data_IF_016704660544
#
_entry.id   IF_016704660544
#
_cell.length_a   1.000
_cell.length_b   1.000
_cell.length_c   1.000
_cell.angle_alpha   90.00
_cell.angle_beta   90.00
_cell.angle_gamma   90.00
#
_symmetry.space_group_name_H-M   'P 1'
#
loop_
_entity.id
_entity.type
_entity.pdbx_description
1 polymer ?
#
# COMPACT_ATOMS: atom_id res chain seq x y z
N UNK A 1 0.60 -15.08 -3.13
CA UNK A 1 1.14 -15.02 -2.19
C UNK A 1 2.35 -13.76 -2.24
N UNK A 2 2.75 -12.45 -1.62
CA UNK A 2 3.66 -11.59 -1.91
C UNK A 2 4.39 -11.52 -0.97
N UNK A 3 5.88 -11.52 -1.30
CA UNK A 3 7.01 -11.59 -0.68
C UNK A 3 8.11 -10.89 -0.67
N UNK A 4 7.95 -9.83 0.19
CA UNK A 4 8.45 -9.13 0.00
C UNK A 4 9.93 -8.60 1.55
N UNK A 5 10.99 -9.09 1.08
CA UNK A 5 12.64 -9.01 1.60
C UNK A 5 12.05 -9.49 2.83
N UNK A 6 12.62 -11.46 2.48
CA UNK A 6 13.15 -11.78 4.16
C UNK A 6 12.12 -12.52 5.13
N UNK A 7 10.34 -11.85 5.56
CA UNK A 7 9.62 -11.85 6.31
C UNK A 7 8.39 -12.00 6.58
N UNK A 8 7.99 -11.08 5.32
CA UNK A 8 6.51 -10.99 5.11
C UNK A 8 5.57 -11.45 3.59
N UNK A 9 4.86 -12.68 4.29
CA UNK A 9 3.89 -13.15 2.97
C UNK A 9 2.87 -12.54 3.54
N UNK A 10 2.00 -11.72 2.18
CA UNK A 10 0.86 -11.18 2.63
C UNK A 10 -0.26 -11.93 1.49
N UNK A 11 -1.18 -12.06 1.71
CA UNK A 11 -2.30 -12.96 1.02
C UNK A 11 -3.04 -11.87 0.35
N UNK A 12 -2.86 -11.80 -0.81
CA UNK A 12 -3.75 -10.60 -1.51
C UNK A 12 -5.20 -11.15 -1.47
N UNK A 13 -6.05 -12.31 -1.34
CA UNK A 13 -7.11 -12.97 -1.13
C UNK A 13 -7.50 -11.98 0.26
N UNK A 14 -6.80 -12.15 1.10
CA UNK A 14 -6.86 -11.70 2.39
C UNK A 14 -7.06 -10.36 2.78
N UNK A 15 -6.08 -9.49 1.92
CA UNK A 15 -6.71 -8.26 1.81
C UNK A 15 -7.96 -7.54 2.34
N UNK A 16 -8.12 -6.65 2.77
CA UNK A 16 -9.65 -5.66 3.06
C UNK A 16 -9.12 -4.17 2.35
N UNK A 17 -7.94 -3.56 3.01
CA UNK A 17 -7.73 -2.47 2.81
C UNK A 17 -6.05 -2.02 2.38
N UNK A 18 -5.91 -1.28 1.12
CA UNK A 18 -4.63 -0.82 1.12
C UNK A 18 -4.62 0.87 1.23
N UNK A 19 -3.79 1.52 2.35
CA UNK A 19 -3.66 2.51 1.95
C UNK A 19 -1.97 3.43 1.73
N UNK A 20 -2.39 4.35 0.99
CA UNK A 20 -0.72 5.16 1.34
C UNK A 20 -0.86 6.19 2.14
N UNK A 21 0.48 6.43 2.94
CA UNK A 21 0.49 6.90 3.89
C UNK A 21 1.72 7.89 3.42
N UNK A 22 1.62 8.90 3.57
CA UNK A 22 2.66 10.42 3.33
C UNK A 22 3.18 10.71 4.36
N UNK A 23 4.22 10.58 5.88
CA UNK A 23 4.71 11.23 6.18
C UNK A 23 5.77 12.33 5.19
N UNK A 24 5.92 13.84 6.16
CA UNK A 24 6.24 14.61 5.88
C UNK A 24 7.52 15.35 7.21
N UNK A 25 8.82 14.78 7.28
CA UNK A 25 9.25 15.20 8.71
C UNK A 25 10.38 16.38 7.99
N UNK A 26 11.83 15.78 8.04
CA UNK A 26 12.85 15.99 7.01
C UNK A 26 13.16 16.05 5.70
N UNK A 27 12.24 14.83 5.39
CA UNK A 27 11.97 14.33 4.10
C UNK A 27 10.96 13.97 3.89
N UNK A 28 10.38 13.41 2.71
CA UNK A 28 8.61 12.95 1.91
C UNK A 28 9.56 11.45 2.24
N UNK A 29 8.32 11.00 3.04
CA UNK A 29 8.70 9.48 3.21
C UNK A 29 7.31 9.14 2.57
N UNK A 30 7.31 7.89 1.96
CA UNK A 30 5.62 7.22 1.85
C UNK A 30 6.18 5.32 2.27
N UNK A 31 4.88 5.47 2.33
CA UNK A 31 4.67 3.97 3.02
C UNK A 31 3.45 3.48 2.48
N UNK A 32 3.38 2.38 2.02
CA UNK A 32 2.05 1.87 2.21
C UNK A 32 1.88 0.87 3.59
N UNK A 33 0.33 1.36 3.46
CA UNK A 33 -0.68 0.99 4.98
C UNK A 33 -1.43 -0.38 4.13
N UNK A 34 -1.23 -1.43 4.73
CA UNK A 34 -1.87 -2.65 4.21
C UNK A 34 -2.51 -3.53 5.39
N UNK A 35 -3.58 -3.28 5.35
CA UNK A 35 -4.78 -4.16 6.22
C UNK A 35 -5.38 -5.40 5.80
N UNK A 36 -5.81 -6.03 6.52
CA UNK A 36 -6.03 -7.66 6.29
C UNK A 36 -6.93 -8.37 7.07
N UNK A 37 -8.38 -8.84 6.97
CA UNK A 37 -9.51 -9.61 7.57
C UNK A 37 -9.13 -9.89 8.69
N UNK A 38 -7.99 -10.45 9.23
CA UNK A 38 -7.47 -10.91 10.96
C UNK A 38 -6.94 -9.29 11.57
N UNK A 39 -7.90 -7.70 10.73
CA UNK A 39 -6.97 -6.90 11.80
C UNK A 39 -5.34 -6.88 11.77
N UNK A 40 -4.85 -7.28 10.69
CA UNK A 40 -3.35 -7.33 10.70
C UNK A 40 -3.31 -6.18 9.85
N UNK A 41 -2.46 -5.27 10.03
CA UNK A 41 -1.73 -3.83 9.58
C UNK A 41 -0.13 -3.84 9.64
N UNK A 42 0.29 -4.00 8.18
CA UNK A 42 1.23 -4.10 7.79
C UNK A 42 2.10 -1.77 7.00
N UNK A 43 2.96 -1.75 7.66
CA UNK A 43 3.89 -0.61 7.29
C UNK A 43 4.61 -1.00 6.38
N UNK A 44 4.79 -0.36 4.93
CA UNK A 44 5.99 -1.22 3.82
C UNK A 44 6.36 0.08 3.54
N UNK A 45 7.87 0.41 3.84
CA UNK A 45 8.11 1.73 3.47
C UNK A 45 8.32 1.52 1.64
N UNK A 46 8.07 2.94 0.92
CA UNK A 46 8.03 2.28 -0.34
C UNK A 46 9.12 1.92 -1.05
N UNK A 47 9.93 2.48 -0.16
CA UNK A 47 11.57 2.67 -0.74
C UNK A 47 12.28 1.16 -0.47
N UNK A 48 11.43 -0.02 0.09
CA UNK A 48 12.04 -1.26 0.25
C UNK A 48 12.07 -1.69 -0.71
N UNK A 49 12.91 -2.91 -1.03
CA UNK A 49 13.61 -3.19 -2.65
C UNK A 49 12.70 -4.33 -2.48
N UNK A 50 12.04 -4.13 -3.64
CA UNK A 50 10.65 -5.18 -4.39
C UNK A 50 9.50 -4.78 -4.08
N UNK A 51 8.93 -2.88 -3.76
CA UNK A 51 8.13 -2.20 -4.04
C UNK A 51 7.42 -2.09 -5.04
N UNK A 52 7.81 -2.38 -6.39
CA UNK A 52 7.44 -2.85 -7.49
C UNK A 52 6.85 -3.62 -7.70
N UNK A 53 7.13 -4.64 -7.22
CA UNK A 53 6.12 -5.85 -7.40
C UNK A 53 4.90 -5.67 -6.49
N UNK A 54 5.15 -5.25 -5.16
CA UNK A 54 3.77 -4.62 -4.48
C UNK A 54 2.90 -4.01 -4.94
N UNK A 55 3.64 -3.24 -5.72
CA UNK A 55 2.70 -1.94 -6.54
C UNK A 55 1.72 -2.90 -7.58
N UNK A 56 2.95 -3.86 -8.28
CA UNK A 56 2.24 -4.66 -9.57
C UNK A 56 0.75 -5.42 -8.89
N UNK A 57 1.10 -6.15 -7.78
CA UNK A 57 -0.03 -7.03 -6.90
C UNK A 57 -0.88 -6.15 -6.59
N UNK A 58 -1.00 -4.92 -6.29
CA UNK A 58 -2.00 -4.03 -5.72
C UNK A 58 -2.75 -3.42 -6.85
N UNK A 59 -1.68 -3.14 -7.73
CA UNK A 59 -2.71 -2.33 -8.94
C UNK A 59 -3.66 -3.77 -9.84
N UNK A 60 -3.23 -5.00 -9.52
CA UNK A 60 -3.89 -6.32 -10.04
C UNK A 60 -5.28 -6.48 -9.35
N UNK A 61 -4.87 -5.63 -8.26
CA UNK A 61 -6.60 -5.92 -7.65
C UNK A 61 -7.42 -5.28 -8.27
N UNK A 62 -8.65 -6.23 -8.14
CA UNK A 62 -10.06 -5.12 -9.08
C UNK A 62 -10.64 -4.43 -8.17
N UNK A 63 -10.86 -3.22 -8.77
CA UNK A 63 -11.38 -1.52 -8.36
C UNK A 63 -10.00 -1.30 -7.76
N UNK A 64 -8.84 -1.35 -7.99
CA UNK A 64 -8.14 -0.43 -7.95
C UNK A 64 -8.16 0.77 -9.36
N UNK A 65 -8.36 2.03 -8.25
CA UNK A 65 -8.12 3.56 -9.33
C UNK A 65 -7.07 3.60 -9.09
N UNK A 66 -6.00 3.44 -10.54
CA UNK A 66 -4.98 3.80 -10.41
C UNK A 66 -4.37 5.33 -10.36
N UNK A 67 -5.73 5.93 -10.86
CA UNK A 67 -5.52 7.35 -10.78
C UNK A 67 -5.63 8.00 -8.72
N UNK A 68 -6.45 7.15 -8.01
CA UNK A 68 -6.32 7.44 -6.40
C UNK A 68 -4.53 6.77 -6.34
N UNK A 69 -3.73 5.94 -6.87
CA UNK A 69 -2.18 5.99 -6.70
C UNK A 69 -1.49 6.89 -7.08
N UNK A 70 -1.38 7.34 -8.41
CA UNK A 70 -0.84 8.92 -8.77
C UNK A 70 -1.21 9.50 -7.99
N UNK A 71 -2.63 9.77 -7.93
CA UNK A 71 -3.09 11.14 -7.17
C UNK A 71 -2.17 11.12 -5.77
N UNK A 72 -2.39 10.07 -5.27
CA UNK A 72 -1.85 9.88 -3.58
C UNK A 72 -0.31 10.29 -3.83
N UNK A 73 0.54 9.41 -4.52
CA UNK A 73 1.67 9.99 -4.93
C UNK A 73 2.17 11.21 -4.51
N UNK A 74 1.26 12.02 -5.48
CA UNK A 74 1.64 13.25 -5.66
C UNK A 74 1.39 14.25 -4.78
N UNK A 75 0.53 13.67 -3.71
CA UNK A 75 -0.24 14.90 -2.52
C UNK A 75 1.49 14.79 -1.62
N UNK A 76 1.16 16.60 -1.37
CA UNK A 76 2.58 17.59 -1.34
C UNK A 76 2.20 17.53 0.31
N UNK A 77 0.80 17.14 1.21
CA UNK A 77 0.32 17.26 2.65
C UNK A 77 0.41 15.73 3.14
N UNK A 78 1.42 15.94 4.60
CA UNK A 78 0.92 14.81 5.11
C UNK A 78 0.18 14.16 5.68
N UNK A 79 -0.54 12.69 5.33
CA UNK A 79 -1.93 11.78 5.44
C UNK A 79 -1.74 10.71 4.77
N UNK A 80 -3.42 9.90 5.42
CA UNK A 80 -3.44 8.66 4.85
C UNK A 80 -4.35 8.99 3.71
N UNK A 81 -4.58 7.86 2.50
CA UNK A 81 -5.21 8.00 1.61
C UNK A 81 -5.54 6.25 1.22
N UNK A 82 -6.79 5.80 1.29
CA UNK A 82 -7.47 4.82 0.84
C UNK A 82 -7.03 4.53 -0.18
N UNK A 83 -6.18 3.47 -1.04
CA UNK A 83 -5.98 3.25 -2.31
C UNK A 83 -6.87 1.79 -2.97
N UNK A 84 -7.18 1.11 -1.98
CA UNK A 84 -7.83 0.14 -2.17
C UNK A 84 -8.56 -0.21 -1.20
N UNK A 85 -9.70 -0.19 -1.42
CA UNK A 85 -10.26 -1.15 -0.41
C UNK A 85 -11.51 -2.41 -1.21
N UNK A 86 -11.36 -3.63 -0.42
CA UNK A 86 -12.29 -4.92 -0.52
C UNK A 86 -13.68 -4.35 -0.45
N UNK A 87 -14.52 -3.92 -1.63
CA UNK A 87 -15.85 -4.15 -1.94
C UNK A 87 -16.49 -5.17 -0.98
N UNK A 88 -17.26 -5.52 0.01
CA UNK A 88 -17.92 -6.38 0.37
C UNK A 88 -19.57 -6.47 -0.47
#
# INVERSE_FOLDING_TARGET
YFSLGQSWSISLDDLVLVEAEVVVKESKYFYWVISDIYGSVIRIPASVKGNENLLDAISSLEGVLFDQISNSMNIDSPGRKIIWQKKF
#
